data_IF_311712032899
#
_entry.id   IF_311712032899
#
_cell.length_a   1.000
_cell.length_b   1.000
_cell.length_c   1.000
_cell.angle_alpha   90.00
_cell.angle_beta   90.00
_cell.angle_gamma   90.00
#
_symmetry.space_group_name_H-M   'P 1'
#
loop_
_entity.id
_entity.type
_entity.pdbx_description
1 polymer ?
#
# COMPACT_ATOMS: atom_id res chain seq x y z
N UNK A 1 43.02 36.09 1.23
CA UNK A 1 41.56 35.37 0.14
C UNK A 1 40.48 34.63 1.01
N UNK A 2 39.21 35.71 1.37
CA UNK A 2 38.33 35.06 1.66
C UNK A 2 37.14 34.33 1.02
N UNK A 3 37.21 32.80 1.45
CA UNK A 3 36.25 32.35 0.79
C UNK A 3 35.13 32.49 1.02
N UNK A 4 34.10 33.33 0.16
CA UNK A 4 32.68 33.89 0.37
C UNK A 4 32.04 32.34 0.74
N UNK A 5 31.21 32.34 2.19
CA UNK A 5 30.38 31.60 1.85
C UNK A 5 29.25 31.73 1.23
N UNK A 6 29.36 30.63 0.01
CA UNK A 6 27.90 30.56 -0.53
C UNK A 6 26.40 30.48 0.32
N UNK A 7 25.70 31.39 0.11
CA UNK A 7 24.87 31.75 0.80
C UNK A 7 23.86 29.73 0.96
N UNK A 8 23.62 29.63 2.30
CA UNK A 8 22.60 28.24 2.46
C UNK A 8 21.15 28.96 2.21
N UNK A 9 20.80 28.23 0.75
CA UNK A 9 20.14 28.42 -0.39
C UNK A 9 19.02 27.14 0.80
N UNK A 10 18.11 27.11 1.68
CA UNK A 10 17.89 26.77 2.32
C UNK A 10 16.98 25.27 1.50
N UNK A 11 17.38 24.29 1.34
CA UNK A 11 17.07 23.44 0.45
C UNK A 11 15.64 22.60 0.44
N UNK A 12 14.92 23.84 -0.74
CA UNK A 12 13.33 23.33 -0.86
C UNK A 12 12.89 21.98 -1.44
N UNK A 13 12.88 21.57 -0.56
CA UNK A 13 12.05 20.21 -0.38
C UNK A 13 10.65 19.82 -1.13
N UNK A 14 10.78 19.16 -2.24
CA UNK A 14 9.32 18.59 -2.65
C UNK A 14 8.72 17.71 -2.14
N UNK A 15 7.37 18.42 -1.41
CA UNK A 15 6.33 17.86 -0.21
C UNK A 15 5.41 15.91 -1.00
N UNK A 16 5.81 15.60 0.08
CA UNK A 16 5.77 13.96 -0.54
C UNK A 16 4.86 13.18 0.76
N UNK A 17 3.26 12.55 -0.11
CA UNK A 17 3.46 12.02 -1.47
C UNK A 17 2.64 13.17 -2.19
N UNK A 18 3.60 12.64 -3.77
CA UNK A 18 2.76 13.76 -4.66
C UNK A 18 0.87 13.24 -5.04
N UNK A 19 0.38 14.80 -4.94
CA UNK A 19 -0.92 14.26 -5.40
C UNK A 19 -1.28 13.34 -7.00
N UNK A 20 -1.92 13.13 -7.48
CA UNK A 20 -2.72 12.26 -8.72
C UNK A 20 -3.09 13.62 -8.98
N UNK A 21 -3.01 14.03 -10.10
CA UNK A 21 -3.93 14.94 -11.02
C UNK A 21 -5.52 14.17 -11.41
N UNK A 22 -6.08 12.78 -11.34
CA UNK A 22 -6.37 12.44 -12.13
C UNK A 22 -6.17 10.54 -11.64
N UNK A 23 -6.95 9.47 -12.06
CA UNK A 23 -6.76 7.88 -11.47
C UNK A 23 -5.63 7.40 -12.32
N UNK A 24 -5.85 8.23 -13.54
CA UNK A 24 -5.03 7.43 -14.39
C UNK A 24 -3.41 7.96 -14.57
N UNK A 25 -3.36 9.63 -14.97
CA UNK A 25 -2.02 10.20 -14.58
C UNK A 25 -1.15 9.87 -13.61
N UNK A 26 -0.25 10.11 -13.68
CA UNK A 26 1.34 10.10 -12.90
C UNK A 26 0.79 11.81 -12.24
N UNK A 27 1.76 11.78 -11.22
CA UNK A 27 2.29 13.04 -10.85
C UNK A 27 3.52 13.89 -11.37
N UNK A 28 3.24 15.19 -12.41
CA UNK A 28 4.63 15.68 -12.56
C UNK A 28 5.76 15.57 -12.20
N UNK A 29 5.45 15.88 -10.86
CA UNK A 29 6.84 15.67 -10.42
C UNK A 29 7.68 14.50 -10.77
N UNK A 30 7.32 13.74 -10.75
CA UNK A 30 7.93 12.42 -11.23
C UNK A 30 8.70 12.18 -12.49
N UNK A 31 7.79 13.12 -13.83
CA UNK A 31 8.75 13.25 -14.50
C UNK A 31 9.88 14.42 -15.29
N UNK A 32 9.85 15.21 -13.69
CA UNK A 32 10.47 15.89 -13.79
C UNK A 32 12.16 15.58 -12.61
N UNK A 33 11.53 15.20 -12.05
CA UNK A 33 12.48 14.05 -11.16
C UNK A 33 13.53 13.06 -11.75
N UNK A 34 12.69 12.54 -12.40
CA UNK A 34 13.71 11.08 -14.05
C UNK A 34 14.41 11.93 -14.57
N UNK A 35 14.45 13.27 -14.60
CA UNK A 35 15.40 13.98 -15.95
C UNK A 35 16.37 15.19 -15.13
N UNK A 36 15.71 15.53 -13.89
CA UNK A 36 16.36 16.42 -13.11
C UNK A 36 17.74 16.08 -12.11
N UNK A 37 16.89 15.08 -11.26
CA UNK A 37 17.48 14.49 -9.98
C UNK A 37 16.68 13.42 -9.66
N UNK A 38 17.06 12.14 -10.12
CA UNK A 38 16.58 10.51 -9.94
C UNK A 38 16.69 10.50 -8.58
N UNK A 39 17.45 11.07 -7.92
CA UNK A 39 17.41 10.72 -5.98
C UNK A 39 17.67 11.79 -5.49
N UNK A 40 16.49 12.38 -4.77
CA UNK A 40 16.51 13.64 -3.96
C UNK A 40 15.66 13.43 -2.51
N UNK A 41 15.96 14.30 -1.84
CA UNK A 41 14.98 14.80 -0.55
C UNK A 41 13.75 15.51 -0.31
N UNK A 42 12.68 14.70 0.18
CA UNK A 42 11.62 15.00 -0.12
C UNK A 42 11.03 15.15 1.22
N UNK A 43 9.81 16.27 1.47
CA UNK A 43 9.76 16.55 2.82
C UNK A 43 7.97 15.73 3.41
N UNK A 44 8.19 15.04 3.90
CA UNK A 44 7.02 14.47 5.20
C UNK A 44 6.15 15.08 5.86
N UNK A 45 4.81 14.74 5.89
CA UNK A 45 3.92 15.34 6.94
C UNK A 45 4.43 15.76 8.42
N UNK A 46 5.41 15.16 8.47
CA UNK A 46 6.20 14.90 10.28
C UNK A 46 7.61 15.82 9.94
N UNK A 47 7.93 16.69 8.50
CA UNK A 47 8.91 17.45 8.44
C UNK A 47 9.53 17.14 8.26
N UNK A 48 9.97 15.95 8.50
CA UNK A 48 10.81 14.93 8.25
C UNK A 48 11.65 14.08 6.68
N UNK A 49 12.86 14.49 6.29
CA UNK A 49 13.26 14.57 4.79
C UNK A 49 13.80 13.28 5.06
N UNK A 50 12.82 12.09 3.79
CA UNK A 50 13.81 10.82 3.46
C UNK A 50 14.31 11.46 2.10
N UNK A 51 15.11 10.06 1.77
CA UNK A 51 15.47 10.33 0.05
C UNK A 51 14.34 9.22 -0.30
N UNK A 52 14.12 10.05 -1.96
CA UNK A 52 13.26 9.83 -2.91
C UNK A 52 13.78 9.25 -3.75
N UNK A 53 13.73 8.12 -4.45
CA UNK A 53 14.25 7.23 -6.00
C UNK A 53 12.88 7.05 -6.79
N UNK A 54 13.61 7.31 -7.88
CA UNK A 54 12.32 7.45 -8.86
C UNK A 54 13.29 6.65 -9.99
N UNK A 55 14.03 6.27 -9.84
CA UNK A 55 14.40 5.39 -11.29
C UNK A 55 14.03 4.39 -11.18
N UNK A 56 14.16 3.66 -12.23
CA UNK A 56 13.62 2.13 -12.15
C UNK A 56 14.98 1.31 -11.97
N UNK A 57 16.30 1.57 -12.64
CA UNK A 57 16.82 1.01 -12.04
C UNK A 57 17.40 0.80 -10.38
N UNK A 58 17.50 2.19 -10.39
CA UNK A 58 18.37 2.37 -8.65
C UNK A 58 17.39 1.96 -7.57
N UNK A 59 15.66 1.66 -8.26
CA UNK A 59 14.83 1.34 -6.98
C UNK A 59 15.43 -0.24 -6.95
N UNK A 60 15.12 -0.84 -8.33
CA UNK A 60 15.76 -2.71 -8.60
C UNK A 60 17.03 -2.71 -7.03
N UNK A 61 17.78 -1.79 -7.62
CA UNK A 61 19.18 -2.24 -7.06
C UNK A 61 19.33 -1.75 -5.55
N UNK A 62 18.54 -1.33 -4.89
CA UNK A 62 18.47 -0.45 -3.38
C UNK A 62 17.50 -1.57 -2.79
N UNK A 63 16.55 -1.92 -3.77
CA UNK A 63 15.33 -3.46 -3.00
C UNK A 63 16.04 -4.00 -2.66
N UNK A 64 17.32 -4.49 -3.35
CA UNK A 64 18.24 -5.42 -2.84
C UNK A 64 20.00 -5.63 -2.63
N UNK A 65 19.69 -4.22 -1.87
CA UNK A 65 20.83 -3.90 -1.29
C UNK A 65 21.02 -4.46 0.15
N UNK A 66 21.75 -5.08 0.57
CA UNK A 66 21.99 -5.93 2.00
C UNK A 66 22.35 -4.88 3.13
N UNK A 67 22.47 -3.31 2.61
CA UNK A 67 22.34 -2.35 3.81
C UNK A 67 21.17 -1.72 4.04
N UNK A 68 20.50 -1.74 3.01
CA UNK A 68 19.00 -1.19 3.61
C UNK A 68 18.02 -2.35 3.81
N UNK A 69 17.66 -1.82 5.59
CA UNK A 69 16.55 -2.66 6.10
C UNK A 69 15.26 -1.98 6.31
N UNK A 70 14.15 -3.04 6.27
CA UNK A 70 13.05 -3.03 6.19
C UNK A 70 12.66 -2.99 8.16
N UNK A 71 13.39 -3.09 8.78
CA UNK A 71 13.17 -3.17 10.05
C UNK A 71 12.68 -1.46 10.54
N UNK A 72 11.58 -1.67 10.92
CA UNK A 72 10.98 -0.23 11.09
C UNK A 72 11.36 0.34 13.07
N UNK A 73 12.78 0.68 13.36
CA UNK A 73 13.02 1.52 14.09
C UNK A 73 12.44 2.92 14.35
N UNK A 74 12.46 3.23 15.86
CA UNK A 74 12.13 4.52 16.20
C UNK A 74 12.87 5.98 15.12
N UNK A 75 13.66 5.21 15.11
CA UNK A 75 14.55 6.62 14.38
C UNK A 75 14.88 6.28 13.10
N UNK A 76 14.53 5.21 12.30
CA UNK A 76 15.24 4.77 10.84
C UNK A 76 14.08 4.78 10.25
N UNK A 77 12.98 4.18 10.47
CA UNK A 77 11.72 4.59 9.30
C UNK A 77 10.78 5.33 9.40
N UNK A 78 10.57 6.02 8.47
CA UNK A 78 9.57 7.34 8.18
C UNK A 78 8.36 7.06 7.45
N UNK A 79 7.07 7.05 8.26
CA UNK A 79 5.96 6.80 7.45
C UNK A 79 5.16 7.79 6.51
N UNK A 80 5.44 7.40 5.26
CA UNK A 80 5.14 8.44 4.34
C UNK A 80 3.40 9.22 4.88
N UNK A 81 2.43 8.25 5.87
CA UNK A 81 1.27 9.11 6.32
C UNK A 81 1.19 9.10 7.46
N UNK A 82 0.39 9.97 8.00
CA UNK A 82 -0.01 10.09 9.59
C UNK A 82 -0.86 8.87 9.59
N UNK A 83 -1.51 8.15 8.99
CA UNK A 83 -2.62 6.66 9.68
C UNK A 83 -1.18 5.49 9.96
N UNK A 84 -0.19 5.53 8.99
CA UNK A 84 0.30 4.29 9.23
C UNK A 84 1.47 4.62 10.94
N UNK A 85 1.35 5.72 11.85
CA UNK A 85 2.06 5.64 12.79
C UNK A 85 1.87 4.78 14.42
N UNK A 86 0.71 4.23 14.51
CA UNK A 86 0.00 3.67 15.28
C UNK A 86 0.52 2.20 15.17
N UNK A 87 0.64 1.37 14.07
CA UNK A 87 0.98 0.08 13.81
C UNK A 87 1.81 -0.47 15.13
N UNK A 88 2.72 0.20 16.07
CA UNK A 88 4.27 -0.07 16.36
C UNK A 88 3.64 -0.86 17.67
N UNK A 89 2.41 -0.20 19.00
CA UNK A 89 1.93 0.09 19.80
C UNK A 89 1.52 -1.85 20.47
N UNK A 90 1.27 -2.38 19.09
CA UNK A 90 0.98 -4.05 19.86
C UNK A 90 1.81 -4.92 19.60
N UNK A 91 3.37 -4.76 19.36
CA UNK A 91 4.34 -5.90 19.60
C UNK A 91 4.29 -6.69 18.31
N UNK A 92 3.54 -6.73 17.09
CA UNK A 92 2.59 -7.63 16.11
C UNK A 92 3.65 -7.23 14.81
N UNK A 93 5.03 -7.38 14.49
CA UNK A 93 5.41 -7.70 13.16
C UNK A 93 4.87 -8.92 12.49
N UNK A 94 4.16 -7.79 11.62
CA UNK A 94 3.61 -8.55 10.40
C UNK A 94 4.84 -9.25 9.33
N UNK A 95 4.48 -10.34 8.92
CA UNK A 95 5.94 -10.36 8.09
C UNK A 95 6.54 -9.57 7.00
N UNK A 96 6.03 -8.97 6.40
CA UNK A 96 5.94 -7.45 6.12
C UNK A 96 7.34 -6.73 6.22
N UNK A 97 7.58 -6.79 7.79
CA UNK A 97 8.35 -5.46 8.28
C UNK A 97 9.72 -6.30 9.01
N UNK A 98 9.78 -8.13 8.96
CA UNK A 98 10.97 -8.80 9.16
C UNK A 98 11.59 -9.39 8.42
N UNK A 99 13.20 -9.26 8.32
CA UNK A 99 13.94 -9.90 7.68
C UNK A 99 13.93 -10.92 6.86
N UNK A 100 13.90 -11.27 5.40
CA UNK A 100 13.73 -12.69 4.70
C UNK A 100 13.93 -13.98 5.04
N UNK A 101 14.76 -14.25 5.95
CA UNK A 101 14.76 -15.52 6.91
C UNK A 101 13.50 -16.17 7.65
N UNK A 102 12.43 -15.35 7.83
CA UNK A 102 11.53 -15.27 8.67
C UNK A 102 10.31 -16.07 7.60
N UNK A 103 9.59 -14.65 6.21
CA UNK A 103 9.28 -14.76 5.06
C UNK A 103 9.28 -16.15 4.31
N UNK A 104 10.86 -16.91 4.89
CA UNK A 104 10.75 -18.53 4.22
C UNK A 104 9.70 -19.50 5.21
N UNK A 105 9.20 -19.33 6.21
CA UNK A 105 7.84 -19.63 6.70
C UNK A 105 6.54 -19.62 6.55
N UNK A 106 6.69 -18.07 5.43
CA UNK A 106 4.91 -17.80 6.11
C UNK A 106 4.67 -18.39 4.46
N UNK A 107 3.14 -17.69 4.34
CA UNK A 107 1.88 -18.55 3.70
C UNK A 107 2.36 -18.60 2.26
N UNK A 108 3.71 -18.78 1.85
CA UNK A 108 4.51 -18.81 0.19
C UNK A 108 3.82 -20.15 -0.58
N UNK A 109 3.18 -21.29 0.36
CA UNK A 109 2.29 -22.93 -0.05
C UNK A 109 1.27 -22.04 -1.00
N UNK A 110 0.69 -20.83 -0.76
CA UNK A 110 -0.74 -20.47 -1.12
C UNK A 110 -0.68 -19.59 -2.16
N UNK A 111 0.79 -19.17 -2.57
CA UNK A 111 0.83 -18.38 -3.89
C UNK A 111 2.17 -19.48 -4.08
N UNK A 112 2.20 -20.09 -4.82
CA UNK A 112 2.82 -20.99 -5.57
C UNK A 112 2.49 -20.84 -6.86
N UNK A 113 3.11 -21.22 -8.04
CA UNK A 113 2.30 -20.91 -9.43
C UNK A 113 1.30 -22.59 -9.69
N UNK A 114 1.65 -23.36 -9.17
CA UNK A 114 0.61 -24.59 -9.09
C UNK A 114 -0.76 -24.24 -8.13
N UNK A 115 -0.21 -23.27 -6.87
CA UNK A 115 -1.47 -23.40 -6.10
C UNK A 115 -2.44 -22.66 -6.47
N UNK A 116 -2.09 -21.21 -7.14
CA UNK A 116 -3.00 -20.55 -7.81
C UNK A 116 -3.43 -20.98 -9.64
N UNK A 117 -2.95 -22.10 -9.78
CA UNK A 117 -3.60 -22.20 -10.91
C UNK A 117 -4.64 -23.55 -10.36
N UNK A 118 -4.37 -24.39 -9.23
CA UNK A 118 -5.40 -24.79 -8.63
C UNK A 118 -6.41 -24.19 -8.79
N UNK A 119 -6.58 -23.17 -7.91
CA UNK A 119 -7.90 -21.87 -7.36
C UNK A 119 -8.38 -21.16 -8.34
N UNK A 120 -8.07 -21.50 -9.70
CA UNK A 120 -8.35 -21.18 -11.07
C UNK A 120 -9.85 -21.33 -11.33
N UNK A 121 -10.83 -22.70 -11.18
CA UNK A 121 -11.91 -22.53 -11.27
C UNK A 121 -12.94 -22.11 -9.56
N UNK A 122 -12.50 -21.98 -8.67
CA UNK A 122 -12.87 -21.30 -7.49
C UNK A 122 -13.06 -19.81 -7.94
N UNK A 123 -11.97 -18.97 -8.25
CA UNK A 123 -11.54 -17.75 -9.04
C UNK A 123 -12.73 -17.58 -9.97
N UNK A 124 -13.35 -18.43 -10.98
CA UNK A 124 -14.39 -18.08 -11.94
C UNK A 124 -15.12 -18.07 -11.35
N UNK A 125 -15.59 -19.12 -10.43
CA UNK A 125 -16.82 -18.85 -9.87
C UNK A 125 -17.40 -17.90 -8.85
N UNK A 126 -16.24 -17.80 -8.27
CA UNK A 126 -16.34 -15.93 -7.51
C UNK A 126 -16.69 -14.42 -8.38
N UNK A 127 -15.86 -14.88 -9.57
CA UNK A 127 -16.13 -13.60 -10.36
C UNK A 127 -17.39 -13.87 -11.02
N UNK A 128 -17.96 -15.24 -10.99
CA UNK A 128 -19.30 -15.28 -11.89
C UNK A 128 -20.33 -14.94 -10.73
N UNK A 129 -20.04 -15.33 -9.32
CA UNK A 129 -21.19 -14.75 -8.91
C UNK A 129 -20.85 -12.90 -8.91
N UNK A 130 -20.34 -12.70 -8.48
CA UNK A 130 -20.19 -11.12 -8.62
C UNK A 130 -20.93 -10.42 -9.60
N UNK A 131 -20.69 -11.17 -10.74
CA UNK A 131 -21.04 -10.27 -11.55
C UNK A 131 -22.88 -10.28 -12.22
N UNK A 132 -23.06 -12.08 -11.73
CA UNK A 132 -24.38 -11.99 -11.71
C UNK A 132 -25.58 -11.10 -10.40
N UNK A 133 -24.59 -11.03 -9.23
CA UNK A 133 -25.08 -9.92 -8.31
C UNK A 133 -25.08 -8.56 -8.87
N UNK A 134 -24.09 -8.17 -9.65
CA UNK A 134 -24.15 -6.84 -10.54
C UNK A 134 -24.81 -6.67 -11.42
N UNK A 135 -25.31 -7.43 -11.89
CA UNK A 135 -26.32 -7.43 -13.43
C UNK A 135 -27.91 -7.33 -12.33
N UNK A 136 -28.21 -8.26 -11.15
CA UNK A 136 -29.01 -7.99 -10.46
C UNK A 136 -29.56 -6.94 -9.79
N UNK A 137 -28.62 -6.51 -9.35
CA UNK A 137 -28.87 -4.88 -8.46
C UNK A 137 -28.64 -4.27 -9.84
N UNK A 138 -28.35 -4.10 -10.81
CA UNK A 138 -28.67 -3.04 -12.15
C UNK A 138 -29.71 -3.14 -12.76
N UNK A 139 -30.34 -3.94 -12.60
CA UNK A 139 -32.09 -4.31 -13.48
C UNK A 139 -33.33 -3.53 -12.74
N UNK A 140 -33.17 -2.69 -11.58
CA UNK A 140 -34.06 -1.98 -11.23
C UNK A 140 -33.69 -0.58 -11.20
N UNK A 141 -31.80 -0.07 -11.57
CA UNK A 141 -31.23 1.02 -11.80
C UNK A 141 -30.71 1.38 -12.93
N UNK A 142 -30.61 2.55 -13.61
CA UNK A 142 -29.80 2.88 -14.35
C UNK A 142 -28.07 3.08 -14.28
N UNK A 143 -28.21 3.33 -12.99
CA UNK A 143 -26.72 2.95 -12.57
C UNK A 143 -26.26 2.35 -11.19
N UNK A 144 -25.32 1.53 -11.47
CA UNK A 144 -24.81 0.50 -10.50
C UNK A 144 -23.58 0.71 -9.80
N UNK A 145 -23.18 0.97 -8.53
CA UNK A 145 -21.62 0.76 -8.45
C UNK A 145 -20.61 -0.40 -8.46
N UNK A 146 -19.91 -0.14 -9.54
CA UNK A 146 -18.58 -1.50 -9.98
C UNK A 146 -18.04 -1.65 -8.45
N UNK A 147 -17.66 -0.93 -7.79
CA UNK A 147 -16.63 -0.73 -6.86
C UNK A 147 -17.54 -1.74 -5.68
N UNK A 148 -18.33 -1.04 -5.35
CA UNK A 148 -19.28 -1.98 -4.08
C UNK A 148 -19.89 -2.93 -4.75
N UNK A 149 -20.42 -3.09 -5.86
CA UNK A 149 -20.72 -4.72 -6.16
C UNK A 149 -20.06 -5.86 -6.33
N UNK A 150 -18.97 -5.83 -7.26
CA UNK A 150 -17.94 -6.40 -8.06
C UNK A 150 -16.31 -6.47 -7.40
N UNK A 151 -15.74 -5.17 -7.65
CA UNK A 151 -14.49 -4.70 -7.31
C UNK A 151 -14.01 -4.70 -5.98
N UNK A 152 -14.28 -5.11 -5.07
CA UNK A 152 -13.90 -4.79 -3.62
C UNK A 152 -14.49 -6.00 -3.13
N UNK A 153 -15.71 -6.65 -3.49
CA UNK A 153 -16.06 -7.90 -2.50
C UNK A 153 -15.41 -9.41 -3.06
N UNK A 154 -14.71 -9.32 -4.58
CA UNK A 154 -14.43 -10.49 -5.66
C UNK A 154 -12.68 -10.37 -4.81
N UNK A 155 -11.77 -9.49 -5.03
CA UNK A 155 -11.14 -10.25 -4.13
C UNK A 155 -10.70 -10.58 -2.84
N UNK A 156 -11.72 -9.58 -2.20
CA UNK A 156 -11.77 -9.81 -0.67
C UNK A 156 -12.41 -11.70 -0.15
N UNK A 157 -13.64 -11.88 -1.07
CA UNK A 157 -13.72 -13.22 -0.78
C UNK A 157 -12.58 -14.11 -1.26
N UNK A 158 -12.21 -14.03 -2.11
CA UNK A 158 -10.80 -14.99 -2.84
C UNK A 158 -10.14 -14.89 -1.46
N UNK A 159 -9.49 -14.17 -0.76
CA UNK A 159 -8.28 -14.07 0.27
C UNK A 159 -9.10 -14.51 1.44
N UNK A 160 -10.00 -13.93 2.07
CA UNK A 160 -10.58 -14.53 2.88
C UNK A 160 -10.82 -16.16 2.87
N UNK A 161 -11.43 -16.71 1.81
CA UNK A 161 -11.59 -18.42 1.29
C UNK A 161 -10.15 -18.87 1.67
N UNK A 162 -9.28 -18.64 1.46
CA UNK A 162 -7.71 -18.70 0.94
C UNK A 162 -7.04 -18.63 2.68
N UNK A 163 -7.49 -17.62 3.38
CA UNK A 163 -7.50 -17.44 5.07
C UNK A 163 -8.31 -18.60 5.95
N UNK A 164 -8.90 -19.32 5.09
CA UNK A 164 -10.45 -19.81 6.19
C UNK A 164 -11.26 -19.20 6.82
N UNK A 165 -10.94 -17.95 6.40
CA UNK A 165 -12.41 -17.59 7.45
C UNK A 165 -13.52 -17.71 6.89
N UNK A 166 -14.71 -17.84 8.09
CA UNK A 166 -15.97 -18.23 7.55
C UNK A 166 -16.55 -16.98 7.14
N UNK A 167 -17.92 -17.02 6.51
CA UNK A 167 -18.72 -16.30 5.45
C UNK A 167 -19.02 -14.82 6.14
N UNK A 168 -19.33 -15.54 7.42
CA UNK A 168 -20.30 -14.34 8.53
C UNK A 168 -19.77 -13.39 8.86
N UNK A 169 -18.21 -13.10 8.33
CA UNK A 169 -17.26 -12.47 9.14
C UNK A 169 -16.80 -11.50 7.74
N UNK A 170 -16.97 -12.26 6.74
CA UNK A 170 -16.18 -11.22 5.80
C UNK A 170 -16.97 -9.43 5.25
N UNK A 171 -17.83 -9.26 5.86
CA UNK A 171 -18.61 -8.10 5.57
C UNK A 171 -17.88 -7.15 6.81
N UNK A 172 -17.94 -7.63 8.15
CA UNK A 172 -17.27 -7.15 9.06
C UNK A 172 -15.82 -6.43 8.95
N UNK A 173 -15.16 -7.72 8.26
CA UNK A 173 -13.48 -7.78 7.96
C UNK A 173 -13.22 -7.16 6.99
N UNK A 174 -14.09 -6.70 5.86
CA UNK A 174 -13.98 -5.77 5.00
C UNK A 174 -14.27 -4.40 4.96
N UNK A 175 -15.26 -3.84 6.47
CA UNK A 175 -15.33 -2.52 6.70
C UNK A 175 -13.96 -1.82 7.40
N UNK A 176 -13.68 -3.39 8.38
CA UNK A 176 -12.25 -2.90 9.07
C UNK A 176 -11.06 -2.54 8.55
N UNK A 177 -10.98 -3.39 7.04
CA UNK A 177 -9.74 -3.08 6.10
C UNK A 177 -10.37 -1.86 5.49
N UNK A 178 -11.31 -1.59 5.45
CA UNK A 178 -11.38 -0.17 4.06
C UNK A 178 -11.01 0.97 5.46
N UNK A 179 -11.13 0.82 6.53
CA UNK A 179 -11.17 2.02 7.42
C UNK A 179 -9.89 2.12 7.42
N UNK A 180 -8.79 1.39 7.35
CA UNK A 180 -6.96 1.05 8.19
C UNK A 180 -6.23 0.96 6.68
N UNK A 181 -6.60 0.96 5.72
CA UNK A 181 -6.03 1.23 4.31
C UNK A 181 -6.61 2.50 3.55
N UNK A 182 -7.16 2.79 4.54
CA UNK A 182 -7.69 4.49 3.92
C UNK A 182 -6.49 5.99 4.35
N UNK A 183 -5.76 6.12 3.44
CA UNK A 183 -4.72 6.86 3.20
C UNK A 183 -5.17 8.46 4.33
N UNK A 184 -6.14 8.75 4.28
CA UNK A 184 -6.63 9.85 4.48
C UNK A 184 -7.43 9.90 6.22
N UNK A 185 -7.64 8.19 6.40
CA UNK A 185 -7.78 8.06 7.83
C UNK A 185 -7.25 8.27 9.09
N UNK A 186 -7.60 8.97 10.07
CA UNK A 186 -6.98 9.14 11.33
C UNK A 186 -6.36 7.98 11.53
N UNK A 187 -4.86 8.39 12.18
CA UNK A 187 -4.44 7.25 12.93
C UNK A 187 -5.63 6.40 14.66
N UNK A 188 -5.83 7.02 14.60
CA UNK A 188 -7.01 6.83 16.22
C UNK A 188 -7.66 5.44 15.10
N UNK A 189 -8.51 5.76 14.08
CA UNK A 189 -9.95 5.54 13.32
C UNK A 189 -9.18 4.25 12.90
N UNK A 190 -8.04 3.97 12.68
CA UNK A 190 -7.27 2.69 11.56
C UNK A 190 -6.81 1.96 12.59
N UNK A 191 -6.83 2.10 13.79
CA UNK A 191 -6.47 1.29 15.06
C UNK A 191 -7.65 0.91 15.83
N UNK A 192 -8.39 1.67 15.61
CA UNK A 192 -10.48 1.33 16.69
C UNK A 192 -11.12 0.71 15.48
N UNK A 193 -10.54 0.16 14.17
CA UNK A 193 -11.19 -0.51 13.21
C UNK A 193 -11.26 -1.91 13.69
N UNK A 194 -11.10 -2.59 14.71
CA UNK A 194 -11.41 -4.07 14.63
C UNK A 194 -11.56 -4.14 16.70
N UNK A 195 -11.92 -3.22 17.29
CA UNK A 195 -12.23 -2.61 18.62
C UNK A 195 -13.92 -3.31 19.05
#
# INVERSE_FOLDING_TARGET
MEFHADKEVDPEYSKFPFTRPNGDELPAEFHRLLRECPVSRAELWDGSHPWLVVKHKDVCDMLIYPRLSKFVSEKAFRRCLPVERPLRKTGQHSWIWIHQIICARGPRSFFTKEYVKSQLPFIQDTVQRYLDELIAAGNDQMEVDLVKHFALPTPSRIIYCILGIPHEDFEYLSSCDATRTNGSSTAAAAQAANK
#
